data_IF_975154158165
#
_entry.id   IF_975154158165
#
_cell.length_a   1.000
_cell.length_b   1.000
_cell.length_c   1.000
_cell.angle_alpha   90.00
_cell.angle_beta   90.00
_cell.angle_gamma   90.00
#
_symmetry.space_group_name_H-M   'P 1'
#
loop_
_entity.id
_entity.type
_entity.pdbx_description
1 polymer ?
#
# COMPACT_ATOMS: atom_id res chain seq x y z
N UNK A 1 23.99 -9.11 0.03
CA UNK A 1 22.60 -8.22 -0.83
C UNK A 1 21.55 -9.16 -0.02
N UNK A 2 20.39 -8.39 0.40
CA UNK A 2 19.11 -8.34 0.87
C UNK A 2 18.45 -8.53 -0.44
N UNK A 3 17.85 -9.74 -0.63
CA UNK A 3 17.35 -10.60 -1.94
C UNK A 3 15.79 -9.95 -1.67
N UNK A 4 15.82 -8.73 -2.82
CA UNK A 4 14.35 -8.69 -2.93
C UNK A 4 13.37 -9.75 -3.39
N UNK A 5 12.44 -9.78 -2.71
CA UNK A 5 11.32 -10.76 -2.91
C UNK A 5 10.50 -10.65 -3.91
N UNK A 6 9.94 -11.89 -4.73
CA UNK A 6 9.57 -12.26 -5.66
C UNK A 6 8.19 -11.03 -6.05
N UNK A 7 7.48 -10.51 -5.24
CA UNK A 7 5.67 -10.34 -4.68
C UNK A 7 5.70 -9.98 -3.40
N UNK A 8 4.79 -8.86 -3.70
CA UNK A 8 4.23 -8.10 -2.62
C UNK A 8 3.36 -7.30 -2.58
N UNK A 9 2.13 -7.42 -1.96
CA UNK A 9 1.25 -6.21 -1.85
C UNK A 9 1.54 -5.33 -1.79
N UNK A 10 1.55 -4.31 -2.45
CA UNK A 10 1.67 -2.86 -2.02
C UNK A 10 0.66 -1.80 -1.79
N UNK A 11 0.68 -1.23 -0.58
CA UNK A 11 -0.74 -0.16 -0.60
C UNK A 11 -0.73 0.99 -1.03
N UNK A 12 -2.35 2.45 -1.37
CA UNK A 12 -2.56 3.00 -1.74
C UNK A 12 -1.44 3.83 -1.56
N UNK A 13 -1.40 3.87 -0.33
CA UNK A 13 -0.04 5.16 -0.24
C UNK A 13 1.92 5.04 -0.64
N UNK A 14 1.81 3.84 -1.01
CA UNK A 14 2.68 3.45 -1.83
C UNK A 14 2.98 3.47 -3.24
N UNK A 15 1.68 3.26 -3.69
CA UNK A 15 1.46 3.41 -4.90
C UNK A 15 1.22 4.83 -5.61
N UNK A 16 0.98 5.72 -4.28
CA UNK A 16 1.25 7.35 -4.48
C UNK A 16 2.28 7.95 -5.36
N UNK A 17 3.42 7.21 -3.83
CA UNK A 17 4.41 8.31 -4.06
C UNK A 17 5.55 6.65 -4.34
N UNK A 18 5.24 6.08 -5.80
CA UNK A 18 5.97 5.35 -6.38
C UNK A 18 7.15 6.09 -6.74
N UNK A 19 7.33 7.52 -7.37
CA UNK A 19 7.99 8.50 -7.99
C UNK A 19 9.00 8.90 -6.89
N UNK A 20 9.43 8.33 -5.36
CA UNK A 20 9.78 9.03 -4.51
C UNK A 20 10.94 7.71 -3.71
N UNK A 21 10.25 6.21 -4.04
CA UNK A 21 10.72 5.27 -3.20
C UNK A 21 11.74 4.86 -4.34
N UNK A 22 12.57 4.18 -3.58
CA UNK A 22 13.97 3.38 -4.18
C UNK A 22 13.26 2.03 -4.59
N UNK A 23 13.68 1.63 -6.30
CA UNK A 23 13.07 0.38 -6.40
C UNK A 23 13.57 -0.85 -5.83
N UNK A 24 14.77 -0.57 -4.79
CA UNK A 24 15.06 -1.42 -4.12
C UNK A 24 13.99 -2.33 -3.12
N UNK A 25 13.93 -1.04 -2.56
CA UNK A 25 12.93 -1.06 -1.61
C UNK A 25 11.68 -1.72 -1.81
N UNK A 26 11.38 -2.38 -3.15
CA UNK A 26 9.79 -2.86 -3.64
C UNK A 26 10.31 -4.63 -3.72
N UNK A 27 9.11 -5.10 -3.67
CA UNK A 27 9.02 -6.26 -4.63
C UNK A 27 9.59 -6.29 -6.29
N UNK A 28 10.01 -7.31 -6.91
CA UNK A 28 10.32 -7.23 -8.20
C UNK A 28 8.75 -7.73 -8.80
N UNK A 29 7.83 -7.90 -8.67
CA UNK A 29 6.73 -8.07 -8.81
C UNK A 29 5.66 -7.15 -7.92
N UNK A 30 5.50 -5.94 -7.87
CA UNK A 30 4.16 -5.25 -6.88
C UNK A 30 2.92 -5.24 -7.65
N UNK A 31 2.27 -6.58 -6.63
CA UNK A 31 0.43 -6.65 -6.39
C UNK A 31 -0.41 -5.41 -5.96
N UNK A 32 -1.16 -4.73 -6.58
CA UNK A 32 -2.38 -4.17 -6.14
C UNK A 32 -3.31 -5.09 -5.63
N UNK A 33 -4.18 -4.64 -5.14
CA UNK A 33 -5.52 -5.04 -4.41
C UNK A 33 -6.64 -4.01 -5.27
N UNK A 34 -8.08 -4.62 -5.79
CA UNK A 34 -9.31 -3.95 -5.87
C UNK A 34 -9.38 -2.63 -4.74
N UNK A 35 -9.33 -3.10 -3.59
CA UNK A 35 -9.24 -1.98 -2.82
C UNK A 35 -8.33 -0.51 -2.92
N UNK A 36 -7.18 -0.83 -3.36
CA UNK A 36 -6.20 0.30 -3.51
C UNK A 36 -6.79 1.18 -4.93
N UNK A 37 -7.37 0.33 -5.99
CA UNK A 37 -7.86 0.60 -6.71
C UNK A 37 -9.41 1.71 -6.85
N UNK A 38 -9.73 1.09 -5.75
CA UNK A 38 -11.36 1.55 -4.67
C UNK A 38 -11.01 2.83 -4.33
N UNK A 39 -10.29 2.84 -3.43
CA UNK A 39 -9.50 4.11 -2.97
C UNK A 39 -9.14 5.44 -3.66
N UNK A 40 -8.58 4.82 -4.70
CA UNK A 40 -8.14 5.90 -5.77
C UNK A 40 -9.12 6.56 -6.34
N UNK A 41 -10.17 6.05 -6.43
CA UNK A 41 -11.21 6.23 -7.27
C UNK A 41 -12.36 6.72 -6.74
N UNK A 42 -12.43 6.89 -5.23
CA UNK A 42 -12.74 7.70 -4.38
C UNK A 42 -12.14 9.27 -3.89
N UNK A 43 -10.30 9.20 -3.97
CA UNK A 43 -10.12 10.12 -4.43
C UNK A 43 -10.08 11.29 -4.92
N UNK A 44 -10.21 10.50 -6.65
CA UNK A 44 -10.66 11.66 -7.80
C UNK A 44 -12.25 12.12 -7.27
N UNK A 45 -13.19 11.26 -7.31
CA UNK A 45 -14.52 11.35 -7.31
C UNK A 45 -14.90 12.59 -6.43
N UNK A 46 -13.76 12.22 -5.47
CA UNK A 46 -14.03 13.61 -3.89
C UNK A 46 -13.32 15.09 -3.91
N UNK A 47 -12.69 15.23 -5.21
CA UNK A 47 -11.96 16.40 -5.25
C UNK A 47 -12.01 17.17 -6.43
N UNK A 48 -12.08 18.16 -6.13
CA UNK A 48 -12.53 19.82 -6.72
C UNK A 48 -11.13 20.14 -8.10
N UNK A 49 -9.57 19.78 -7.57
CA UNK A 49 -8.57 20.26 -8.14
C UNK A 49 -7.54 18.82 -8.01
N UNK A 50 -6.28 18.72 -8.15
CA UNK A 50 -5.29 17.97 -8.96
C UNK A 50 -4.75 17.71 -7.38
N UNK A 51 -4.53 18.67 -6.69
CA UNK A 51 -3.80 18.59 -5.50
C UNK A 51 -4.50 18.15 -4.13
N UNK A 52 -5.77 18.47 -4.33
CA UNK A 52 -7.28 17.96 -3.33
C UNK A 52 -7.01 16.23 -3.71
N UNK A 53 -6.88 15.99 -4.79
CA UNK A 53 -7.11 14.32 -5.33
C UNK A 53 -5.73 13.86 -4.32
N UNK A 54 -5.06 14.42 -4.69
CA UNK A 54 -3.72 13.91 -4.10
C UNK A 54 -3.89 13.63 -2.01
N UNK A 55 -4.33 14.89 -1.63
CA UNK A 55 -4.51 14.67 -0.21
C UNK A 55 -5.66 14.01 0.09
N UNK A 56 -6.55 14.06 -0.90
CA UNK A 56 -7.80 12.71 -0.09
C UNK A 56 -7.12 11.68 -0.54
N UNK A 57 -6.74 10.71 -1.03
CA UNK A 57 -6.31 9.82 -1.59
C UNK A 57 -5.64 9.24 -0.32
N UNK A 58 -4.88 9.82 0.22
CA UNK A 58 -4.02 9.76 1.50
C UNK A 58 -4.59 9.51 2.40
N UNK A 59 -6.02 10.26 3.16
CA UNK A 59 -7.13 9.85 3.69
C UNK A 59 -7.78 8.82 3.98
N UNK A 60 -7.90 8.13 2.83
CA UNK A 60 -8.52 6.62 2.78
C UNK A 60 -8.12 5.55 3.80
N UNK A 61 -8.71 4.94 4.59
CA UNK A 61 -8.32 4.15 5.75
C UNK A 61 -8.76 2.74 5.46
N UNK A 62 -8.56 2.17 4.55
CA UNK A 62 -8.87 0.76 4.09
C UNK A 62 -7.43 0.07 4.35
N UNK A 63 -6.70 0.41 4.91
CA UNK A 63 -5.23 -0.33 5.44
C UNK A 63 -5.75 -1.41 5.84
N UNK A 64 -6.44 -2.02 6.84
CA UNK A 64 -6.63 -3.11 7.39
C UNK A 64 -7.24 -4.14 5.92
N UNK A 65 -7.92 -3.47 5.29
CA UNK A 65 -8.49 -4.34 3.70
C UNK A 65 -7.39 -5.25 3.25
N UNK A 66 -6.63 -3.97 2.81
CA UNK A 66 -5.29 -4.42 2.13
C UNK A 66 -4.86 -5.43 2.67
N UNK A 67 -4.07 -5.13 4.50
CA UNK A 67 -3.46 -5.79 5.31
C UNK A 67 -4.11 -7.72 5.05
N UNK A 68 -5.63 -7.46 5.07
CA UNK A 68 -6.12 -8.29 4.94
C UNK A 68 -5.55 -9.45 3.75
N UNK A 69 -6.17 -8.74 2.76
CA UNK A 69 -6.03 -9.31 1.30
C UNK A 69 -4.34 -9.83 1.21
N UNK A 70 -3.31 -9.10 1.93
CA UNK A 70 -2.16 -9.54 1.81
C UNK A 70 -1.81 -10.64 2.58
N UNK A 71 -2.46 -11.16 3.79
CA UNK A 71 -2.32 -11.96 5.00
C UNK A 71 -3.14 -13.00 4.30
N UNK A 72 -4.40 -13.29 3.28
CA UNK A 72 -5.39 -14.11 2.78
C UNK A 72 -4.38 -14.76 1.33
N UNK A 73 -3.50 -14.28 1.04
CA UNK A 73 -2.54 -14.47 -0.22
C UNK A 73 -1.36 -15.30 0.49
N UNK A 74 -0.73 -14.91 1.81
CA UNK A 74 0.53 -15.18 2.10
C UNK A 74 1.52 -14.53 1.33
N UNK A 75 1.16 -12.99 1.35
CA UNK A 75 2.29 -12.06 0.50
C UNK A 75 2.55 -10.91 1.39
N UNK A 76 3.70 -10.82 1.82
CA UNK A 76 3.68 -9.51 2.13
C UNK A 76 3.52 -7.84 1.89
N UNK A 77 2.82 -7.29 2.89
CA UNK A 77 2.24 -5.88 2.67
C UNK A 77 3.92 -4.98 2.79
N UNK A 78 3.88 -4.13 1.83
CA UNK A 78 4.35 -3.15 1.55
C UNK A 78 3.93 -1.83 2.26
N UNK A 79 4.45 -0.87 3.15
CA UNK A 79 3.27 -0.13 3.74
C UNK A 79 4.70 1.22 4.04
N UNK A 80 3.79 2.81 3.81
CA UNK A 80 4.89 3.40 4.39
C UNK A 80 4.21 3.95 5.83
N UNK A 81 3.10 3.63 6.06
CA UNK A 81 2.13 3.18 7.36
C UNK A 81 1.77 2.53 8.52
N UNK A 82 3.27 1.94 8.80
CA UNK A 82 3.50 0.80 9.73
C UNK A 82 2.44 1.17 10.64
N UNK A 83 2.09 2.31 11.29
CA UNK A 83 1.86 2.71 12.70
C UNK A 83 0.46 2.07 12.70
N UNK A 84 -0.31 1.92 11.98
CA UNK A 84 -1.83 1.75 11.72
C UNK A 84 -2.14 -0.14 11.64
N UNK A 85 -0.76 -1.17 11.80
CA UNK A 85 -0.64 -2.82 11.89
C UNK A 85 0.23 -2.53 13.23
N UNK A 86 0.76 -2.36 13.98
CA UNK A 86 0.82 -2.56 15.16
C UNK A 86 0.07 -3.85 16.05
N UNK A 87 0.45 -4.69 16.16
CA UNK A 87 -0.40 -5.90 16.80
C UNK A 87 -0.73 -6.76 15.36
N UNK A 88 -0.74 -6.23 14.54
CA UNK A 88 -0.84 -7.29 13.24
C UNK A 88 0.52 -8.16 12.68
N UNK A 89 1.73 -8.46 13.32
CA UNK A 89 2.51 -9.23 12.92
C UNK A 89 2.21 -10.27 12.69
N UNK A 90 2.14 -11.05 13.55
CA UNK A 90 1.47 -12.66 13.30
C UNK A 90 0.62 -12.91 12.30
N UNK A 91 0.11 -12.24 11.60
CA UNK A 91 -0.90 -12.09 10.90
C UNK A 91 -0.58 -11.84 9.06
N UNK A 92 0.24 -10.84 9.23
CA UNK A 92 1.08 -10.26 7.87
C UNK A 92 1.97 -9.96 8.25
N UNK A 93 3.02 -10.69 6.54
CA UNK A 93 4.40 -9.24 6.89
C UNK A 93 4.42 -8.04 6.58
N UNK A 94 4.55 -6.83 7.43
CA UNK A 94 4.99 -5.54 7.02
C UNK A 94 6.04 -5.28 6.59
N UNK A 95 6.29 -5.01 5.68
CA UNK A 95 7.34 -4.54 4.99
C UNK A 95 7.47 -2.74 5.16
N UNK A 96 8.14 -1.55 5.97
CA UNK A 96 8.27 -0.41 5.59
C UNK A 96 9.14 -0.35 4.54
N UNK A 97 8.85 0.94 3.64
CA UNK A 97 9.45 1.32 2.63
C UNK A 97 9.26 3.11 2.16
#
# INVERSE_FOLDING_TARGET
MIERRTSGVIDTRVFIDLSEISPDALPTFPELTTITLAELQQGVAMAKDPATRALRAERLGLDLMIAAVASGRGLPLYTRNTDVFVGLESLVTIVPV
#
